data_IF_159318807815
#
_entry.id   IF_159318807815
#
_cell.length_a   1.000
_cell.length_b   1.000
_cell.length_c   1.000
_cell.angle_alpha   90.00
_cell.angle_beta   90.00
_cell.angle_gamma   90.00
#
_symmetry.space_group_name_H-M   'P 1'
#
loop_
_entity.id
_entity.type
_entity.pdbx_description
1 polymer ?
#
# COMPACT_ATOMS: atom_id res chain seq x y z
N UNK A 1 18.99 -17.27 -3.87
CA UNK A 1 18.00 -16.73 -3.87
C UNK A 1 16.99 -16.37 -4.63
N UNK A 2 15.70 -17.00 -4.64
CA UNK A 2 15.04 -16.75 -5.97
C UNK A 2 14.37 -15.07 -6.32
N UNK A 3 15.21 -14.54 -6.60
CA UNK A 3 15.18 -13.14 -7.43
C UNK A 3 13.64 -12.71 -7.67
N UNK A 4 12.97 -13.65 -8.62
CA UNK A 4 11.82 -13.42 -9.92
C UNK A 4 10.84 -13.43 -8.19
N UNK A 5 10.69 -14.35 -7.53
CA UNK A 5 9.67 -14.46 -6.37
C UNK A 5 10.28 -12.84 -5.20
N UNK A 6 10.91 -12.68 -5.23
CA UNK A 6 10.86 -11.15 -4.52
C UNK A 6 10.73 -9.95 -5.51
N UNK A 7 10.74 -10.34 -6.45
CA UNK A 7 10.20 -9.32 -6.91
C UNK A 7 8.54 -9.23 -7.58
N UNK A 8 7.97 -10.19 -7.60
CA UNK A 8 7.01 -10.34 -7.64
C UNK A 8 5.95 -9.93 -6.14
N UNK A 9 6.58 -10.44 -5.30
CA UNK A 9 6.06 -10.04 -3.74
C UNK A 9 6.58 -8.25 -3.87
N UNK A 10 7.65 -7.66 -4.43
CA UNK A 10 7.73 -6.25 -4.45
C UNK A 10 6.43 -5.82 -5.12
N UNK A 11 6.21 -6.30 -6.38
CA UNK A 11 4.57 -5.80 -7.14
C UNK A 11 3.63 -5.81 -6.42
N UNK A 12 3.40 -7.27 -5.80
CA UNK A 12 2.04 -7.06 -5.16
C UNK A 12 2.29 -6.50 -3.80
N UNK A 13 2.97 -6.43 -2.95
CA UNK A 13 3.06 -5.26 -1.91
C UNK A 13 2.60 -3.58 -2.23
N UNK A 14 3.35 -3.32 -3.71
CA UNK A 14 2.82 -1.84 -4.18
C UNK A 14 1.44 -1.54 -4.88
N UNK A 15 1.04 -3.07 -5.11
CA UNK A 15 -0.22 -3.30 -6.20
C UNK A 15 -1.45 -3.39 -4.92
N UNK A 16 -1.08 -4.11 -3.75
CA UNK A 16 -2.35 -3.94 -2.52
C UNK A 16 -1.96 -2.52 -1.78
N UNK A 17 -0.68 -1.73 -1.49
CA UNK A 17 -0.42 -0.78 -1.16
C UNK A 17 -1.21 0.39 -1.91
N UNK A 18 -0.74 0.30 -3.43
CA UNK A 18 -2.19 1.64 -3.89
C UNK A 18 -3.78 1.35 -3.90
N UNK A 19 -4.20 0.17 -3.96
CA UNK A 19 -6.06 -0.79 -3.96
C UNK A 19 -5.82 0.32 -2.78
N UNK A 20 -5.38 -0.04 -1.58
CA UNK A 20 -5.44 0.05 -0.21
C UNK A 20 -5.75 2.01 -0.04
N UNK A 21 -4.56 2.75 -0.77
CA UNK A 21 -4.41 4.06 -0.39
C UNK A 21 -5.81 4.54 -0.84
N UNK A 22 -5.84 3.66 -2.37
CA UNK A 22 -7.51 4.48 -3.19
C UNK A 22 -8.96 4.46 -2.19
N UNK A 23 -8.76 2.71 -1.45
CA UNK A 23 -10.10 2.96 -0.57
C UNK A 23 -10.04 3.47 0.30
N UNK A 24 -8.98 3.71 0.63
CA UNK A 24 -8.55 4.94 2.58
C UNK A 24 -9.29 6.62 1.63
N UNK A 25 -8.81 6.51 0.23
CA UNK A 25 -9.11 8.10 0.13
C UNK A 25 -10.54 7.86 -0.46
N UNK A 26 -11.31 7.23 -0.59
CA UNK A 26 -13.14 7.25 -0.82
C UNK A 26 -13.55 7.05 0.47
N UNK A 27 -12.92 6.34 1.23
CA UNK A 27 -13.52 6.52 2.69
C UNK A 27 -13.33 7.79 3.70
N UNK A 28 -12.34 8.35 2.82
CA UNK A 28 -11.74 9.52 3.55
C UNK A 28 -13.12 10.91 2.78
N UNK A 29 -13.13 10.70 1.69
CA UNK A 29 -14.43 11.54 1.14
C UNK A 29 -15.37 11.68 1.48
N UNK A 30 -15.89 10.06 2.06
CA UNK A 30 -17.18 9.69 2.65
C UNK A 30 -17.67 10.36 3.90
N UNK A 31 -15.99 10.80 4.78
CA UNK A 31 -16.07 11.67 6.27
C UNK A 31 -16.66 12.80 5.80
N UNK A 32 -16.30 13.45 4.65
CA UNK A 32 -16.24 15.18 4.45
C UNK A 32 -17.54 15.06 3.82
N UNK A 33 -18.43 14.34 3.02
CA UNK A 33 -19.33 14.81 3.15
C UNK A 33 -20.53 15.08 3.61
N UNK A 34 -21.45 16.13 3.88
CA UNK A 34 -21.80 16.85 5.01
C UNK A 34 -23.35 16.40 4.80
N UNK A 35 -23.39 14.85 5.61
CA UNK A 35 -24.88 14.08 5.39
C UNK A 35 -24.93 13.93 7.28
N UNK A 36 -26.28 13.73 7.87
CA UNK A 36 -27.04 13.16 8.99
C UNK A 36 -26.15 11.90 9.74
N UNK A 37 -24.67 12.47 10.25
CA UNK A 37 -24.18 11.03 11.03
C UNK A 37 -24.05 11.36 11.90
N UNK A 38 -23.66 10.01 12.96
CA UNK A 38 -23.93 10.04 14.25
C UNK A 38 -22.75 10.47 14.41
N UNK A 39 -22.32 10.22 15.97
CA UNK A 39 -20.34 10.41 16.13
C UNK A 39 -20.19 9.87 16.14
N UNK A 40 -20.87 8.15 16.24
CA UNK A 40 -20.27 6.99 16.28
C UNK A 40 -20.14 6.92 14.92
N UNK A 41 -20.73 6.86 13.88
CA UNK A 41 -20.53 6.83 12.42
C UNK A 41 -19.35 7.56 11.86
N UNK A 42 -19.05 8.64 12.11
CA UNK A 42 -18.00 9.67 11.49
C UNK A 42 -16.91 8.88 12.39
N UNK A 43 -16.74 8.50 13.88
CA UNK A 43 -15.16 7.53 14.03
C UNK A 43 -15.43 6.69 13.66
N UNK A 44 -16.09 5.67 13.25
CA UNK A 44 -16.01 4.34 12.30
C UNK A 44 -15.45 4.84 11.17
N UNK A 45 -15.72 5.67 10.51
CA UNK A 45 -15.05 5.87 9.05
C UNK A 45 -13.75 6.24 9.10
N UNK A 46 -13.53 7.50 10.33
CA UNK A 46 -12.53 8.36 10.31
C UNK A 46 -11.36 6.97 10.89
N UNK A 47 -11.76 6.31 11.87
CA UNK A 47 -10.84 5.03 12.20
C UNK A 47 -10.48 4.43 11.11
N UNK A 48 -11.43 3.86 9.79
CA UNK A 48 -11.70 2.58 8.84
C UNK A 48 -10.31 3.39 7.89
N UNK A 49 -10.83 4.77 7.63
CA UNK A 49 -9.84 5.46 6.31
C UNK A 49 -8.45 5.70 7.34
N UNK A 50 -8.36 6.02 8.33
CA UNK A 50 -6.93 5.85 8.77
C UNK A 50 -6.18 4.58 8.67
N UNK A 51 -7.07 3.52 9.22
CA UNK A 51 -6.71 2.24 9.13
C UNK A 51 -6.11 1.59 7.35
N UNK A 52 -6.89 2.34 6.70
CA UNK A 52 -6.46 1.83 5.42
C UNK A 52 -5.24 2.38 4.79
N UNK A 53 -4.84 4.00 5.47
CA UNK A 53 -3.90 4.57 4.94
C UNK A 53 -2.80 4.27 5.57
N UNK A 54 -2.50 3.76 7.01
CA UNK A 54 -1.63 2.99 8.13
C UNK A 54 -1.25 1.59 6.95
N UNK A 55 -2.50 1.62 7.00
CA UNK A 55 -1.84 -0.27 6.72
C UNK A 55 -1.48 -0.18 4.97
N UNK A 56 -1.70 0.86 4.35
CA UNK A 56 -1.20 0.98 2.67
C UNK A 56 0.06 1.30 2.79
N UNK A 57 0.68 2.11 3.43
CA UNK A 57 2.14 2.94 3.75
C UNK A 57 2.71 1.49 4.39
N UNK A 58 2.21 1.22 5.10
CA UNK A 58 3.05 -0.32 5.89
C UNK A 58 3.41 -1.06 4.47
N UNK A 59 2.61 -1.43 3.38
CA UNK A 59 2.70 -2.22 2.76
C UNK A 59 3.83 -1.55 1.50
N UNK A 60 3.73 -0.10 1.34
CA UNK A 60 4.31 0.60 0.29
C UNK A 60 5.73 0.47 0.68
N UNK A 61 5.98 0.50 1.83
CA UNK A 61 7.24 0.41 3.12
C UNK A 61 7.91 -1.10 2.79
N UNK A 62 7.05 -1.72 3.05
CA UNK A 62 7.59 -3.44 2.41
C UNK A 62 8.10 -3.93 0.64
N UNK A 63 7.34 -3.37 0.05
CA UNK A 63 7.77 -3.33 -1.41
C UNK A 63 9.00 -2.48 -1.24
N UNK A 64 8.94 -0.78 -1.26
CA UNK A 64 10.53 -0.68 -1.30
C UNK A 64 11.76 -1.14 -0.21
N UNK A 65 11.67 -2.02 0.88
CA UNK A 65 12.63 -2.87 1.17
C UNK A 65 12.86 -4.41 0.07
N UNK A 66 11.52 -4.92 -0.65
CA UNK A 66 11.88 -5.87 -1.41
C UNK A 66 12.66 -5.26 -2.65
N UNK A 67 12.60 -3.98 -3.03
CA UNK A 67 13.53 -3.49 -4.30
C UNK A 67 14.87 -3.16 -3.61
N UNK A 68 15.17 -2.68 -2.23
CA UNK A 68 16.11 -2.55 -1.92
C UNK A 68 17.50 -3.87 -1.93
N UNK A 69 16.43 -4.89 -1.24
CA UNK A 69 17.17 -6.55 -1.67
C UNK A 69 17.56 -6.71 -2.86
N UNK A 70 16.27 -6.40 -3.79
CA UNK A 70 17.36 -6.67 -5.24
C UNK A 70 18.32 -5.89 -6.17
N UNK A 71 18.12 -4.23 -5.59
CA UNK A 71 19.68 -3.50 -5.99
C UNK A 71 20.92 -4.19 -5.60
N UNK A 72 20.40 -4.56 -4.08
CA UNK A 72 22.19 -4.86 -3.59
C UNK A 72 22.57 -6.47 -4.08
N UNK A 73 22.24 -6.83 -5.55
CA UNK A 73 22.34 -8.18 -5.79
C UNK A 73 22.41 -7.96 -7.60
N UNK A 74 23.38 -8.13 -8.18
CA UNK A 74 23.72 -7.94 -9.65
C UNK A 74 23.07 -8.94 -10.65
N UNK A 75 22.10 -9.81 -10.33
CA UNK A 75 21.29 -10.48 -10.42
C UNK A 75 19.49 -9.74 -10.49
N UNK A 76 19.16 -9.00 -9.15
CA UNK A 76 18.41 -8.44 -8.87
C UNK A 76 18.38 -7.11 -9.51
N UNK A 77 19.73 -6.64 -9.71
CA UNK A 77 19.46 -5.36 -10.89
C UNK A 77 19.55 -5.43 -12.63
N UNK A 78 19.99 -6.72 -12.81
CA UNK A 78 19.75 -7.01 -13.90
C UNK A 78 18.09 -7.79 -14.09
N UNK A 79 17.65 -7.84 -13.28
CA UNK A 79 16.07 -8.48 -13.29
C UNK A 79 15.19 -7.29 -13.42
N UNK A 80 15.60 -6.15 -12.92
CA UNK A 80 14.41 -4.60 -12.51
C UNK A 80 15.08 -4.08 -13.99
N UNK A 81 16.57 -4.30 -14.55
CA UNK A 81 16.14 -3.61 -16.39
C UNK A 81 15.59 -4.22 -16.94
N UNK A 82 15.65 -5.41 -16.71
CA UNK A 82 15.00 -6.31 -17.89
C UNK A 82 13.06 -6.13 -17.84
N UNK A 83 12.51 -5.66 -17.02
CA UNK A 83 11.19 -5.57 -16.65
C UNK A 83 10.23 -4.09 -16.04
#
# INVERSE_FOLDING_TARGET
MNVKKIYEKMVDYRQFGVVLLAAGSFFFMGLIIPFEKTAGDLNLVAGASLGFLLLSALLLTLSKGCRNKLVETEEGQEYLMKK
#
